data_IF_514572639381
#
_entry.id   IF_514572639381
#
_cell.length_a   1.000
_cell.length_b   1.000
_cell.length_c   1.000
_cell.angle_alpha   90.00
_cell.angle_beta   90.00
_cell.angle_gamma   90.00
#
_symmetry.space_group_name_H-M   'P 1'
#
loop_
_entity.id
_entity.type
_entity.pdbx_description
1 polymer ?
#
# COMPACT_ATOMS: atom_id res chain seq x y z
N UNK A 1 8.64 -7.73 -8.16
CA UNK A 1 9.08 -7.51 -7.21
C UNK A 1 8.39 -8.56 -5.91
N UNK A 2 8.75 -8.20 -4.90
CA UNK A 2 7.93 -8.58 -3.66
C UNK A 2 7.43 -7.83 -2.59
N UNK A 3 6.21 -7.79 -2.74
CA UNK A 3 5.99 -7.16 -1.38
C UNK A 3 5.60 -7.84 0.07
N UNK A 4 6.15 -7.47 0.86
CA UNK A 4 5.98 -7.99 2.45
C UNK A 4 5.37 -7.43 3.70
N UNK A 5 4.85 -7.74 3.99
CA UNK A 5 3.44 -7.49 5.17
C UNK A 5 3.70 -8.27 6.35
N UNK A 6 3.82 -7.15 6.99
CA UNK A 6 3.55 -7.37 8.61
C UNK A 6 2.76 -8.20 9.02
N UNK A 7 2.90 -9.12 10.21
CA UNK A 7 1.64 -9.74 10.46
C UNK A 7 0.69 -8.91 11.50
N UNK A 8 0.77 -8.06 11.67
CA UNK A 8 -0.52 -7.12 11.95
C UNK A 8 -1.06 -6.51 11.19
N UNK A 9 -0.34 -6.06 10.27
CA UNK A 9 -1.00 -5.75 8.46
C UNK A 9 -1.66 -6.83 8.18
N UNK A 10 -1.25 -7.61 8.17
CA UNK A 10 -2.07 -8.62 7.49
C UNK A 10 -3.69 -9.39 8.53
N UNK A 11 -2.95 -8.71 9.90
CA UNK A 11 -4.77 -8.86 10.50
C UNK A 11 -5.53 -7.98 10.24
N UNK A 12 -5.15 -6.56 10.21
CA UNK A 12 -6.21 -5.39 9.77
C UNK A 12 -6.25 -5.27 8.74
N UNK A 13 -5.95 -5.89 7.12
CA UNK A 13 -6.18 -6.28 6.33
C UNK A 13 -7.82 -7.15 6.25
N UNK A 14 -7.65 -7.76 7.15
CA UNK A 14 -8.76 -8.92 7.46
C UNK A 14 -9.94 -8.38 8.50
N UNK A 15 -10.19 -7.31 8.66
CA UNK A 15 -10.86 -6.70 9.70
C UNK A 15 -11.62 -5.34 9.10
N UNK A 16 -10.96 -4.41 8.24
CA UNK A 16 -11.27 -4.12 7.13
C UNK A 16 -12.62 -3.82 5.98
N UNK A 17 -13.82 -3.13 5.58
CA UNK A 17 -14.25 -3.90 4.72
C UNK A 17 -13.66 -4.39 3.44
N UNK A 18 -14.27 -5.23 2.66
CA UNK A 18 -13.10 -5.43 1.58
C UNK A 18 -13.21 -4.87 0.44
N UNK A 19 -13.78 -3.49 -0.35
CA UNK A 19 -13.59 -2.41 -0.70
C UNK A 19 -12.02 -1.56 -0.01
N UNK A 20 -11.73 -1.46 0.93
CA UNK A 20 -10.84 -0.65 1.80
C UNK A 20 -9.34 -2.21 1.34
N UNK A 21 -9.59 -3.10 1.77
CA UNK A 21 -8.88 -4.45 1.33
C UNK A 21 -8.73 -4.04 0.29
N UNK A 22 -9.23 -4.34 -0.84
CA UNK A 22 -9.06 -4.65 -2.59
C UNK A 22 -8.25 -3.44 -3.02
N UNK A 23 -8.85 -1.75 -2.62
CA UNK A 23 -7.45 -0.94 -3.03
C UNK A 23 -6.22 -1.60 -2.39
N UNK A 24 -6.11 -2.04 -1.57
CA UNK A 24 -4.70 -2.12 -0.98
C UNK A 24 -3.67 -3.09 -1.98
N UNK A 25 -5.20 -4.51 -2.15
CA UNK A 25 -4.21 -5.67 -3.46
C UNK A 25 -4.31 -5.09 -4.50
N UNK A 26 -5.10 -4.02 -4.82
CA UNK A 26 -4.71 -3.34 -6.25
C UNK A 26 -3.35 -2.31 -6.63
N UNK A 27 -2.96 -2.05 -5.41
CA UNK A 27 -1.74 -1.19 -5.32
C UNK A 27 -0.91 -1.93 -5.48
N UNK A 28 -0.70 -3.53 -4.51
CA UNK A 28 0.42 -4.05 -4.06
C UNK A 28 0.46 -4.95 -6.37
N UNK A 29 -0.71 -5.00 -6.46
CA UNK A 29 -0.64 -5.26 -8.07
C UNK A 29 -0.02 -3.99 -8.75
N UNK A 30 -0.35 -3.12 -9.12
CA UNK A 30 0.49 -1.93 -9.92
C UNK A 30 1.81 -2.08 -9.25
N UNK A 31 2.39 -2.18 -8.23
CA UNK A 31 3.46 -2.17 -8.03
C UNK A 31 4.13 -3.35 -8.76
N UNK A 32 3.57 -4.42 -8.64
CA UNK A 32 4.43 -5.70 -8.63
C UNK A 32 4.68 -6.05 -10.45
N UNK A 33 3.71 -5.24 -11.13
CA UNK A 33 3.57 -5.27 -13.01
C UNK A 33 4.08 -3.90 -12.99
N UNK A 34 4.56 -2.62 -12.20
CA UNK A 34 4.59 -1.44 -12.97
C UNK A 34 6.09 -0.80 -12.36
N UNK A 35 6.34 -1.27 -11.05
CA UNK A 35 7.20 -0.77 -10.29
C UNK A 35 7.08 0.69 -9.61
N UNK A 36 7.84 0.53 -8.52
CA UNK A 36 7.43 1.94 -7.59
C UNK A 36 7.34 2.99 -8.23
N UNK A 37 8.72 3.36 -8.98
CA UNK A 37 8.90 4.27 -9.61
C UNK A 37 7.27 5.22 -10.64
N UNK A 38 6.72 4.08 -11.36
CA UNK A 38 5.86 4.39 -11.94
C UNK A 38 4.32 4.63 -11.47
N UNK A 39 4.23 3.54 -10.22
CA UNK A 39 2.64 3.94 -9.36
C UNK A 39 3.00 5.17 -8.45
N UNK A 40 4.09 5.30 -8.08
CA UNK A 40 3.82 6.74 -7.84
C UNK A 40 3.23 8.32 -8.58
N UNK A 41 3.28 8.18 -9.64
CA UNK A 41 3.03 8.70 -10.66
C UNK A 41 1.46 8.89 -11.23
N UNK A 42 0.54 7.69 -10.84
CA UNK A 42 -0.61 7.57 -10.73
C UNK A 42 -1.40 8.44 -9.70
N UNK A 43 -2.61 8.96 -10.15
CA UNK A 43 -3.16 9.76 -8.85
C UNK A 43 -3.83 8.60 -8.30
N UNK A 44 -3.90 9.35 -6.82
CA UNK A 44 -4.98 8.56 -6.09
C UNK A 44 -4.30 7.50 -5.09
N UNK A 45 -3.53 6.99 -5.23
CA UNK A 45 -2.74 5.95 -4.32
C UNK A 45 -2.17 6.88 -3.39
N UNK A 46 -1.53 8.54 -3.47
CA UNK A 46 -0.29 8.71 -2.32
C UNK A 46 0.33 8.18 -1.83
N UNK A 47 1.44 7.38 -2.68
CA UNK A 47 2.20 6.65 -2.23
C UNK A 47 3.53 6.92 -1.82
N UNK A 48 3.60 6.94 -0.83
CA UNK A 48 4.43 7.92 0.02
C UNK A 48 5.91 6.78 0.34
N UNK A 49 7.41 7.42 0.35
CA UNK A 49 8.50 6.99 0.76
C UNK A 49 8.01 7.38 2.74
N UNK A 50 8.32 6.29 3.70
CA UNK A 50 8.73 6.90 4.88
C UNK A 50 9.68 7.43 5.02
N UNK A 51 9.79 8.19 6.42
CA UNK A 51 11.38 8.39 7.17
C UNK A 51 11.39 7.71 8.04
N UNK A 52 12.80 8.10 9.00
CA UNK A 52 13.30 7.76 10.19
C UNK A 52 13.37 6.06 10.11
N UNK A 53 12.83 5.80 11.87
CA UNK A 53 12.84 4.48 11.45
C UNK A 53 12.21 3.18 10.52
N UNK A 54 11.22 4.01 10.15
CA UNK A 54 10.60 3.39 8.66
C UNK A 54 11.09 3.00 7.85
N UNK A 55 12.51 3.80 7.19
CA UNK A 55 12.85 3.78 6.11
C UNK A 55 13.07 2.43 4.99
N UNK A 56 12.47 2.59 4.05
CA UNK A 56 12.51 1.67 3.31
C UNK A 56 11.18 0.91 3.43
N UNK A 57 10.36 1.45 4.09
CA UNK A 57 8.93 1.23 4.10
C UNK A 57 7.83 2.19 3.49
N UNK A 58 6.69 1.99 3.18
CA UNK A 58 6.04 2.73 2.41
C UNK A 58 4.42 2.84 2.61
N UNK A 59 3.62 4.17 2.74
CA UNK A 59 2.44 3.95 2.94
C UNK A 59 1.19 4.95 1.81
N UNK A 60 0.61 4.25 2.02
CA UNK A 60 -0.76 4.72 0.50
C UNK A 60 -2.20 4.96 1.64
N UNK A 61 -2.78 5.78 0.41
CA UNK A 61 -3.50 6.13 1.69
C UNK A 61 -5.31 5.33 0.80
N UNK A 62 -5.99 4.65 1.74
CA UNK A 62 -6.87 3.55 1.50
C UNK A 62 -8.07 4.07 1.30
N UNK A 63 -8.85 5.30 2.10
CA UNK A 63 -9.81 6.24 2.08
C UNK A 63 -9.31 7.44 2.60
N UNK A 64 -10.92 8.33 3.10
CA UNK A 64 -10.70 9.80 3.78
C UNK A 64 -10.39 9.28 5.13
N UNK A 65 -9.99 7.95 5.27
CA UNK A 65 -10.31 7.50 6.94
C UNK A 65 -9.34 6.75 7.54
N UNK A 66 -8.92 5.86 6.26
CA UNK A 66 -7.61 4.74 6.22
C UNK A 66 -6.73 5.16 5.48
#
# INVERSE_FOLDING_TARGET
>A
MKVELTKQAQKDLRKIPDFIADRFYKWVLDITEQGTRNVRKVPGWHDEPLKGDRKGQRSIRLNRSY
#
